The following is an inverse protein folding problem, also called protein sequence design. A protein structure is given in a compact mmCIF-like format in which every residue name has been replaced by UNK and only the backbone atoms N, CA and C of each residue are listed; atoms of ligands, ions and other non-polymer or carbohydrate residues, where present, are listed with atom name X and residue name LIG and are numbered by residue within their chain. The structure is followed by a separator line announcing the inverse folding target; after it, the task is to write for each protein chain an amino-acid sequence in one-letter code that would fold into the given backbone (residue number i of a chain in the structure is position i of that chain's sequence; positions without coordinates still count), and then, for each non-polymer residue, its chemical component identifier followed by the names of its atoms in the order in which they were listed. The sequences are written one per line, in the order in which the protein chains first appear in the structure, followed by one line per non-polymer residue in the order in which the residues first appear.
data_IF_300337600976
#
_entry.id   IF_300337600976
#
_cell.length_a   1.000
_cell.length_b   1.000
_cell.length_c   1.000
_cell.angle_alpha   90.00
_cell.angle_beta   90.00
_cell.angle_gamma   90.00
#
_symmetry.space_group_name_H-M   'P 1'
#
loop_
_entity.id
_entity.type
_entity.pdbx_description
1 polymer ?
#
# COMPACT_ATOMS: atom_id res chain seq x y z
N UNK A 1 -30.27 -48.94 30.06
CA UNK A 1 -30.11 -48.24 28.93
C UNK A 1 -28.79 -47.66 29.23
N UNK A 2 -27.64 -47.66 28.29
CA UNK A 2 -26.36 -47.61 28.94
C UNK A 2 -26.51 -45.83 28.01
N UNK A 3 -25.19 -45.31 28.27
CA UNK A 3 -25.10 -44.05 27.67
C UNK A 3 -24.00 -44.34 26.99
N UNK A 4 -24.47 -43.66 25.83
CA UNK A 4 -23.29 -43.09 24.81
C UNK A 4 -22.10 -42.71 24.61
N UNK A 5 -21.06 -43.06 24.27
CA UNK A 5 -19.74 -42.22 24.54
C UNK A 5 -19.67 -40.74 23.63
N UNK A 6 -19.41 -39.89 24.18
CA UNK A 6 -19.33 -38.10 22.87
C UNK A 6 -17.81 -38.39 22.43
N UNK A 7 -17.81 -38.90 21.19
CA UNK A 7 -16.38 -38.99 20.51
C UNK A 7 -16.06 -37.19 20.86
N UNK A 8 -15.22 -36.70 21.69
CA UNK A 8 -14.46 -35.46 21.64
C UNK A 8 -13.53 -35.53 20.36
N UNK A 9 -13.99 -34.90 19.32
CA UNK A 9 -12.85 -34.91 18.24
C UNK A 9 -11.97 -34.02 18.85
N UNK A 10 -10.46 -34.61 19.38
CA UNK A 10 -9.18 -33.77 19.68
C UNK A 10 -8.67 -32.64 18.58
N UNK A 11 -9.15 -31.84 18.34
CA UNK A 11 -8.42 -30.85 17.23
C UNK A 11 -6.77 -30.91 17.64
N UNK A 12 -6.56 -31.37 16.75
CA UNK A 12 -4.87 -31.89 16.32
C UNK A 12 -4.40 -30.15 16.66
N UNK A 13 -3.40 -30.00 17.64
CA UNK A 13 -3.09 -29.35 17.86
C UNK A 13 -1.89 -29.11 17.17
N UNK A 14 -2.25 -29.05 15.75
CA UNK A 14 -0.87 -28.74 15.07
C UNK A 14 0.44 -27.99 15.79
N UNK A 15 1.56 -28.72 16.13
CA UNK A 15 2.72 -28.25 16.42
C UNK A 15 3.10 -27.48 15.46
N UNK A 16 2.70 -26.12 15.30
CA UNK A 16 3.20 -24.91 14.44
C UNK A 16 5.00 -25.39 15.10
N UNK A 17 5.92 -26.33 14.65
CA UNK A 17 7.29 -25.74 14.67
C UNK A 17 7.53 -24.70 15.26
N UNK A 18 7.95 -23.80 16.41
CA UNK A 18 8.51 -22.50 16.71
C UNK A 18 9.57 -22.07 15.81
N UNK A 19 10.10 -22.77 15.01
CA UNK A 19 11.05 -22.50 14.13
C UNK A 19 11.02 -20.56 13.78
N UNK A 20 11.85 -20.23 14.30
CA UNK A 20 12.36 -18.74 14.58
C UNK A 20 12.15 -18.64 13.02
N UNK A 21 11.31 -17.56 12.25
CA UNK A 21 11.10 -16.61 11.16
C UNK A 21 12.13 -15.76 10.66
N UNK A 22 13.50 -15.98 10.06
CA UNK A 22 13.89 -15.60 9.47
C UNK A 22 13.54 -13.56 9.71
N UNK A 23 12.44 -13.29 9.38
CA UNK A 23 12.15 -11.78 9.66
C UNK A 23 10.42 -11.77 10.95
N UNK A 24 10.82 -12.70 11.63
CA UNK A 24 9.77 -12.07 12.67
C UNK A 24 9.57 -10.97 13.19
N UNK A 25 10.88 -10.46 13.63
CA UNK A 25 10.67 -9.01 14.16
C UNK A 25 10.69 -8.01 13.25
N UNK A 26 10.97 -8.11 12.19
CA UNK A 26 10.35 -7.41 10.56
C UNK A 26 9.01 -7.32 10.06
N UNK A 27 7.89 -7.14 11.18
CA UNK A 27 6.74 -7.43 10.29
C UNK A 27 6.37 -6.93 8.89
N UNK A 28 7.02 -5.78 8.23
CA UNK A 28 6.30 -5.63 6.84
C UNK A 28 7.34 -6.47 6.08
N UNK A 29 8.23 -7.66 5.99
CA UNK A 29 8.79 -8.13 5.47
C UNK A 29 8.46 -9.99 5.50
N UNK A 30 8.04 -9.60 6.95
CA UNK A 30 7.18 -11.05 7.52
C UNK A 30 5.63 -11.23 6.30
N UNK A 31 4.86 -10.42 6.33
CA UNK A 31 3.80 -10.11 6.04
C UNK A 31 3.95 -9.87 4.26
N UNK A 32 5.04 -9.61 3.67
CA UNK A 32 5.26 -9.80 2.19
C UNK A 32 5.52 -11.00 1.92
N UNK A 33 6.08 -11.87 3.02
CA UNK A 33 6.49 -13.40 2.72
C UNK A 33 5.21 -13.94 2.37
N UNK A 34 4.49 -14.27 3.73
CA UNK A 34 3.29 -14.52 4.02
C UNK A 34 1.88 -14.10 2.76
N UNK A 35 1.85 -13.19 2.23
CA UNK A 35 1.36 -12.36 1.17
C UNK A 35 1.91 -13.12 -0.33
N UNK A 36 2.70 -13.68 -0.32
CA UNK A 36 3.38 -14.33 -1.25
C UNK A 36 3.68 -13.17 -2.24
N UNK A 37 4.81 -12.04 -2.07
CA UNK A 37 5.07 -10.93 -2.70
C UNK A 37 6.34 -10.80 -2.69
N UNK A 38 7.03 -11.75 -1.63
CA UNK A 38 8.61 -11.89 -1.54
C UNK A 38 9.02 -13.74 -1.86
N UNK A 39 9.79 -14.18 -2.14
CA UNK A 39 10.08 -15.87 -1.97
C UNK A 39 9.82 -16.31 -0.56
N UNK A 40 9.30 -16.92 -0.42
CA UNK A 40 9.34 -17.57 1.03
C UNK A 40 10.20 -18.72 1.17
N UNK A 41 10.97 -19.39 0.59
CA UNK A 41 12.04 -20.22 0.50
C UNK A 41 13.03 -19.81 1.19
N UNK A 42 13.24 -20.60 2.44
CA UNK A 42 14.54 -20.74 3.29
C UNK A 42 15.77 -20.22 2.78
N UNK A 43 16.24 -20.80 1.44
CA UNK A 43 17.35 -20.69 0.57
C UNK A 43 17.27 -19.44 -0.06
N UNK A 44 16.59 -18.44 -0.02
CA UNK A 44 16.28 -17.44 -1.10
C UNK A 44 17.36 -16.65 -0.52
N UNK A 45 18.08 -15.54 -1.45
CA UNK A 45 19.35 -14.93 -1.06
C UNK A 45 18.70 -13.33 -0.60
N UNK A 46 19.08 -12.86 -0.02
CA UNK A 46 18.77 -11.27 0.07
C UNK A 46 18.83 -10.50 -1.55
N UNK A 47 19.62 -11.06 -2.61
CA UNK A 47 19.51 -10.21 -3.72
C UNK A 47 18.26 -11.09 -4.71
N UNK A 48 18.02 -11.94 -4.13
CA UNK A 48 16.36 -12.69 -4.92
C UNK A 48 15.35 -11.51 -4.42
N UNK A 49 15.37 -11.65 -2.88
CA UNK A 49 14.48 -10.72 -2.15
C UNK A 49 14.54 -9.12 -3.00
N UNK A 50 15.55 -8.65 -3.35
CA UNK A 50 16.22 -7.30 -3.79
C UNK A 50 15.39 -7.02 -5.13
N UNK A 51 16.03 -7.97 -5.78
CA UNK A 51 15.15 -8.13 -7.37
C UNK A 51 14.00 -8.29 -7.38
N UNK A 52 13.34 -9.35 -6.63
CA UNK A 52 11.70 -9.02 -6.44
C UNK A 52 11.42 -7.94 -6.65
N UNK A 53 11.45 -7.36 -5.32
CA UNK A 53 10.84 -6.20 -5.07
C UNK A 53 11.23 -5.12 -5.30
N UNK A 54 12.78 -5.25 -6.19
CA UNK A 54 12.89 -4.00 -7.65
C UNK A 54 11.91 -3.92 -8.99
N UNK A 55 11.61 -5.54 -9.31
CA UNK A 55 10.74 -5.94 -10.42
C UNK A 55 9.17 -5.34 -10.19
N UNK A 56 8.46 -5.47 -8.29
CA UNK A 56 7.37 -5.49 -8.71
C UNK A 56 7.28 -3.84 -8.35
N UNK A 57 8.27 -2.65 -7.91
CA UNK A 57 8.21 -1.51 -8.14
C UNK A 57 7.97 -1.08 -9.07
N UNK A 58 9.13 -1.21 -10.42
CA UNK A 58 9.22 -0.93 -11.45
C UNK A 58 7.63 -1.12 -12.58
N UNK A 59 7.03 -2.11 -11.93
CA UNK A 59 5.50 -2.59 -12.53
C UNK A 59 4.92 -1.39 -11.91
N UNK A 60 4.86 -1.23 -10.68
CA UNK A 60 4.04 -0.27 -9.99
C UNK A 60 4.20 0.91 -10.62
N UNK A 61 5.31 1.56 -10.68
CA UNK A 61 5.47 3.08 -12.02
C UNK A 61 5.20 2.81 -12.85
N UNK A 62 5.56 1.81 -13.61
CA UNK A 62 4.50 1.45 -15.50
C UNK A 62 3.19 1.61 -15.49
N UNK A 63 2.53 1.07 -14.29
CA UNK A 63 1.06 1.02 -13.94
C UNK A 63 0.41 2.45 -13.70
N UNK A 64 1.25 2.84 -12.62
CA UNK A 64 0.74 4.35 -12.57
C UNK A 64 0.75 5.73 -13.55
N UNK A 65 2.39 5.47 -14.35
CA UNK A 65 2.19 5.91 -15.29
C UNK A 65 1.52 6.00 -16.61
N UNK A 66 0.48 4.56 -16.53
CA UNK A 66 -0.20 4.39 -17.74
C UNK A 66 -1.55 4.74 -17.29
N UNK A 67 -1.60 4.92 -15.91
CA UNK A 67 -3.48 5.13 -15.43
C UNK A 67 -3.97 6.59 -14.78
N UNK A 68 -2.31 6.95 -14.37
CA UNK A 68 -2.91 8.17 -13.50
C UNK A 68 -2.23 9.26 -13.96
N UNK A 69 -1.08 9.31 -14.52
CA UNK A 69 -0.60 10.50 -15.53
C UNK A 69 -0.68 10.62 -16.50
N UNK A 70 -0.68 9.43 -17.80
CA UNK A 70 -0.98 9.96 -18.96
C UNK A 70 -2.23 8.73 -19.19
N UNK A 71 -3.15 8.86 -18.62
CA UNK A 71 -4.84 8.38 -19.00
C UNK A 71 -4.64 8.17 -20.75
N UNK A 72 -3.82 7.39 -21.57
CA UNK A 72 -4.30 7.20 -22.66
C UNK A 72 -5.53 8.26 -23.42
N UNK A 73 -5.63 9.24 -24.02
CA UNK A 73 -6.09 9.72 -25.00
C UNK A 73 -5.91 8.87 -25.99
N UNK A 74 -6.63 8.09 -26.62
CA UNK A 74 -6.31 7.85 -28.56
C UNK A 74 -5.77 8.99 -29.22
N UNK A 75 -4.43 8.37 -29.46
CA UNK A 75 -3.85 9.47 -30.07
C UNK A 75 -4.05 9.03 -31.65
N UNK A 76 -5.09 8.57 -31.88
CA UNK A 76 -5.71 8.92 -33.37
C UNK A 76 -5.65 10.59 -34.08
N UNK A 77 -4.71 10.67 -34.03
CA UNK A 77 -5.37 12.44 -34.51
C UNK A 77 -5.77 12.54 -35.54
N UNK A 78 -6.66 11.21 -36.52
CA UNK A 78 -7.14 11.78 -37.57
C UNK A 78 -8.50 12.00 -37.39
N UNK A 79 -9.17 11.49 -36.16
CA UNK A 79 -10.65 10.95 -36.08
C UNK A 79 -11.27 12.15 -35.32
N UNK A 80 -11.97 13.48 -36.12
CA UNK A 80 -13.05 14.20 -34.32
C UNK A 80 -13.30 13.63 -33.87
N UNK A 81 -13.40 13.81 -32.77
CA UNK A 81 -14.56 13.36 -32.09
C UNK A 81 -15.65 12.94 -32.14
N UNK A 82 -16.26 11.67 -32.51
CA UNK A 82 -17.55 11.96 -33.09
C UNK A 82 -18.55 12.46 -31.52
N UNK A 83 -18.96 14.34 -32.09
CA UNK A 83 -19.48 14.93 -31.28
C UNK A 83 -20.76 14.02 -31.01
N UNK A 84 -21.38 13.51 -31.52
CA UNK A 84 -22.78 12.47 -31.25
C UNK A 84 -22.45 11.76 -30.23
N UNK A 85 -21.28 10.86 -30.00
CA UNK A 85 -20.68 10.06 -29.01
C UNK A 85 -20.15 10.79 -27.53
N UNK A 86 -19.35 11.83 -28.00
CA UNK A 86 -18.52 12.36 -26.92
C UNK A 86 -19.23 13.91 -26.77
N UNK A 87 -20.43 13.16 -25.87
CA UNK A 87 -20.75 14.71 -25.01
C UNK A 87 -21.26 14.62 -23.56
N UNK A 88 -21.74 15.85 -22.98
CA UNK A 88 -21.57 15.65 -21.95
C UNK A 88 -22.71 14.45 -21.01
N UNK A 89 -23.99 14.38 -22.05
CA UNK A 89 -25.67 13.45 -21.87
C UNK A 89 -25.24 12.21 -22.07
N UNK A 90 -24.06 12.05 -23.39
CA UNK A 90 -23.76 10.64 -23.04
C UNK A 90 -23.74 9.95 -22.66
N UNK A 91 -25.17 8.75 -23.11
CA UNK A 91 -24.91 7.55 -22.03
C UNK A 91 -24.45 6.65 -22.02
N UNK A 92 -23.14 6.39 -23.51
CA UNK A 92 -22.25 5.45 -23.91
C UNK A 92 -21.05 5.34 -22.59
N UNK A 93 -21.14 4.03 -22.01
CA UNK A 93 -19.97 4.21 -21.10
C UNK A 93 -18.41 4.42 -21.48
N UNK A 94 -18.52 4.41 -22.88
CA UNK A 94 -16.73 4.38 -23.77
C UNK A 94 -16.53 6.13 -23.83
N UNK A 95 -18.02 6.58 -23.95
CA UNK A 95 -17.45 8.34 -23.69
C UNK A 95 -16.81 8.53 -23.10
N UNK A 96 -15.62 9.84 -23.71
CA UNK A 96 -15.29 10.81 -22.77
C UNK A 96 -15.46 11.24 -21.30
N UNK A 97 -16.65 11.37 -21.38
CA UNK A 97 -17.71 12.66 -20.44
C UNK A 97 -18.02 10.73 -19.26
N UNK A 98 -18.55 9.82 -20.26
CA UNK A 98 -19.01 8.47 -18.89
C UNK A 98 -17.98 8.44 -18.23
N UNK A 99 -16.29 8.04 -19.11
CA UNK A 99 -15.44 8.18 -18.20
C UNK A 99 -14.62 9.01 -17.32
N UNK A 100 -15.00 10.25 -17.69
CA UNK A 100 -14.21 11.95 -16.79
C UNK A 100 -15.57 11.51 -15.60
N UNK A 101 -16.67 11.04 -15.90
CA UNK A 101 -17.83 11.17 -14.58
C UNK A 101 -17.81 10.44 -13.31
N UNK A 102 -17.37 8.75 -14.01
CA UNK A 102 -17.21 7.49 -13.26
C UNK A 102 -15.84 7.91 -12.91
N UNK A 103 -14.81 8.46 -13.07
CA UNK A 103 -13.29 8.26 -12.34
C UNK A 103 -13.26 9.89 -11.56
N UNK A 104 -14.36 10.58 -11.61
CA UNK A 104 -14.69 11.63 -10.64
C UNK A 104 -15.53 11.08 -9.66
N UNK A 105 -16.50 10.19 -9.61
CA UNK A 105 -17.15 9.69 -8.53
C UNK A 105 -16.43 8.24 -7.51
N UNK A 106 -15.16 7.92 -8.55
CA UNK A 106 -14.48 6.83 -8.12
C UNK A 106 -13.85 7.97 -6.71
N UNK A 107 -13.10 8.95 -7.52
CA UNK A 107 -12.22 10.06 -6.45
C UNK A 107 -13.10 10.56 -5.45
N UNK A 108 -13.99 11.19 -5.54
CA UNK A 108 -14.97 11.25 -4.51
C UNK A 108 -15.62 10.07 -3.11
N UNK A 109 -16.05 9.22 -3.62
CA UNK A 109 -16.22 8.92 -2.96
C UNK A 109 -14.43 7.53 -1.65
N UNK A 110 -13.40 7.62 -2.63
CA UNK A 110 -12.06 7.38 -1.89
C UNK A 110 -11.78 8.26 -1.07
N UNK A 111 -12.01 9.72 -1.54
CA UNK A 111 -11.81 10.83 -0.82
C UNK A 111 -12.26 10.78 0.54
N UNK A 112 -13.88 10.81 0.39
CA UNK A 112 -14.56 10.91 1.65
C UNK A 112 -14.44 9.63 2.75
N UNK A 113 -14.29 8.57 2.04
CA UNK A 113 -13.42 7.51 2.69
C UNK A 113 -12.12 7.83 3.91
N UNK A 114 -11.49 8.38 3.07
CA UNK A 114 -10.11 8.61 3.85
C UNK A 114 -10.31 9.50 5.02
N UNK A 115 -11.13 10.56 4.50
CA UNK A 115 -11.68 12.12 5.46
C UNK A 115 -11.81 11.20 6.79
N UNK A 116 -12.70 10.32 6.93
CA UNK A 116 -12.79 9.39 8.24
C UNK A 116 -12.08 8.53 8.63
N UNK A 117 -10.73 7.74 7.80
CA UNK A 117 -10.04 6.67 8.74
C UNK A 117 -9.28 6.85 9.77
N UNK A 118 -9.84 6.09 10.70
CA UNK A 118 -9.30 6.43 12.07
C UNK A 118 -8.90 7.58 13.02
N UNK A 119 -9.96 8.48 13.04
CA UNK A 119 -9.83 9.93 13.32
C UNK A 119 -9.02 9.77 14.69
N UNK A 120 -9.50 8.74 15.25
CA UNK A 120 -8.81 8.80 17.32
C UNK A 120 -7.23 8.54 17.15
N UNK A 121 -6.68 7.87 16.13
CA UNK A 121 -5.48 6.80 16.37
C UNK A 121 -4.33 7.63 15.87
N UNK A 122 -4.34 9.00 16.46
CA UNK A 122 -2.88 9.67 15.97
C UNK A 122 -3.12 10.14 14.61
N UNK A 123 -2.34 11.33 14.26
CA UNK A 123 -2.55 12.24 12.99
C UNK A 123 -1.86 11.50 11.76
N UNK A 124 -1.09 10.10 12.15
CA UNK A 124 -0.68 9.10 10.76
C UNK A 124 -1.48 9.12 9.38
N UNK A 125 -2.55 8.54 9.74
CA UNK A 125 -3.67 8.05 8.99
C UNK A 125 -3.68 9.62 8.18
N UNK A 126 -3.82 10.83 9.23
CA UNK A 126 -4.58 12.35 8.43
C UNK A 126 -3.50 13.19 8.39
N UNK A 127 -2.21 12.62 8.00
CA UNK A 127 -0.87 13.34 7.52
C UNK A 127 -1.13 13.27 5.94
N UNK A 128 -0.87 14.71 5.23
CA UNK A 128 -0.74 14.68 3.40
C UNK A 128 -0.09 13.48 2.87
N UNK A 129 1.00 13.11 3.79
CA UNK A 129 1.50 12.13 3.42
C UNK A 129 0.84 10.50 3.03
N UNK A 130 0.09 10.12 3.92
CA UNK A 130 -0.35 8.74 3.82
C UNK A 130 -1.49 8.82 3.58
N UNK A 131 -2.47 10.06 3.02
CA UNK A 131 -3.70 10.03 3.01
C UNK A 131 -3.18 9.77 1.26
N UNK A 132 -2.16 10.76 0.71
CA UNK A 132 -1.63 10.42 -0.88
C UNK A 132 -1.61 9.32 -1.40
N UNK A 133 -1.03 8.51 -0.38
CA UNK A 133 -0.17 7.02 -1.09
C UNK A 133 -1.51 6.09 -0.67
N UNK A 134 -2.46 6.32 0.24
CA UNK A 134 -3.51 5.53 0.12
C UNK A 134 -4.77 5.80 -0.74
N UNK A 135 -5.05 6.97 -1.24
CA UNK A 135 -5.45 7.84 -2.42
C UNK A 135 -4.90 7.22 -3.78
N UNK A 136 -4.01 6.98 -3.77
CA UNK A 136 -3.50 6.63 -5.38
C UNK A 136 -3.17 4.75 -5.22
N UNK A 137 -2.93 4.44 -4.06
CA UNK A 137 -2.95 3.11 -4.45
C UNK A 137 -4.26 2.33 -4.43
N UNK A 138 -5.55 2.90 -3.88
CA UNK A 138 -6.99 2.92 -3.93
C UNK A 138 -7.25 2.89 -5.68
N UNK A 139 -7.13 4.64 -5.97
CA UNK A 139 -7.66 4.90 -7.11
C UNK A 139 -6.77 3.62 -8.18
N UNK A 140 -5.43 3.25 -7.88
CA UNK A 140 -4.55 2.42 -9.10
C UNK A 140 -5.27 1.18 -9.05
N UNK A 141 -5.82 0.86 -7.89
CA UNK A 141 -6.45 -0.41 -8.12
C UNK A 141 -7.59 -0.64 -8.61
N UNK A 142 -8.39 0.32 -8.43
CA UNK A 142 -10.07 0.58 -9.05
C UNK A 142 -10.20 0.61 -10.36
N UNK A 143 -8.95 1.14 -10.91
CA UNK A 143 -9.09 1.69 -12.54
C UNK A 143 -8.36 0.94 -13.04
N UNK A 144 -7.01 0.13 -12.68
CA UNK A 144 -6.62 -1.61 -12.93
C UNK A 144 -7.88 -2.18 -13.28
N UNK A 145 -8.79 -2.72 -12.45
CA UNK A 145 -9.47 -3.45 -12.61
C UNK A 145 -11.22 -2.97 -12.07
N UNK A 146 -11.80 -2.12 -13.32
CA UNK A 146 -12.94 -1.34 -13.61
C UNK A 146 -14.23 -2.60 -12.91
N UNK A 147 -14.23 -3.79 -13.34
CA UNK A 147 -15.27 -4.61 -12.95
C UNK A 147 -15.35 -4.76 -11.45
N UNK A 148 -14.52 -4.94 -10.53
CA UNK A 148 -14.85 -4.22 -9.02
C UNK A 148 -15.31 -2.95 -8.29
N UNK A 149 -14.55 -2.48 -9.11
CA UNK A 149 -14.57 -0.44 -8.91
C UNK A 149 -13.97 -0.64 -6.76
N UNK A 150 -14.49 0.74 -6.76
CA UNK A 150 -14.19 1.10 -5.34
C UNK A 150 -15.38 0.38 -4.42
N UNK A 151 -14.87 -0.12 -3.56
CA UNK A 151 -15.99 -0.19 -2.00
C UNK A 151 -15.70 0.10 -0.94
N UNK A 152 -16.74 0.66 -0.02
CA UNK A 152 -16.79 1.36 1.14
C UNK A 152 -15.99 0.00 1.86
N UNK A 153 -14.85 0.68 3.02
CA UNK A 153 -13.89 -0.42 3.89
C UNK A 153 -12.81 -1.12 3.48
N UNK A 154 -12.77 -0.28 1.29
CA UNK A 154 -11.14 -0.95 1.12
C UNK A 154 -10.13 -0.51 1.82
N UNK A 155 -10.06 1.36 2.20
CA UNK A 155 -9.48 1.66 2.92
C UNK A 155 -8.85 1.21 3.91
N UNK A 156 -9.55 1.04 4.98
CA UNK A 156 -9.69 0.16 5.87
C UNK A 156 -8.53 -1.30 6.20
N UNK A 157 -8.95 -1.56 5.17
CA UNK A 157 -7.84 -3.00 4.73
C UNK A 157 -6.81 -2.44 4.16
N UNK A 158 -6.27 -1.57 3.96
CA UNK A 158 -4.84 -1.19 3.43
C UNK A 158 -4.54 -0.22 4.05
N UNK A 159 -5.28 0.08 4.61
CA UNK A 159 -4.82 1.04 6.35
C UNK A 159 -3.61 0.27 7.04
N UNK A 160 -3.85 -1.25 7.62
CA UNK A 160 -2.69 -1.49 8.59
C UNK A 160 -1.88 -1.88 7.27
N UNK A 161 -1.25 -2.37 6.58
CA UNK A 161 -0.62 -2.75 5.42
C UNK A 161 0.11 -1.57 5.22
N UNK A 162 -0.20 -0.43 5.04
CA UNK A 162 0.60 0.81 5.40
C UNK A 162 1.02 0.99 6.65
N UNK A 163 0.73 0.75 7.98
CA UNK A 163 0.79 1.45 8.77
C UNK A 163 2.32 0.17 9.03
N UNK A 164 2.11 -0.86 9.15
CA UNK A 164 3.34 -1.88 9.35
C UNK A 164 4.62 -1.71 8.56
N UNK A 165 4.05 -0.98 7.35
CA UNK A 165 5.79 -0.73 5.98
C UNK A 165 5.91 0.68 6.81
N UNK A 166 5.73 1.75 7.57
CA UNK A 166 5.70 3.17 8.33
C UNK A 166 6.66 2.90 9.60
N UNK A 167 6.14 1.35 10.79
CA UNK A 167 6.62 1.16 11.53
C UNK A 167 8.46 0.71 11.29
N UNK A 168 8.39 -0.09 10.14
CA UNK A 168 9.64 -1.11 9.67
C UNK A 168 10.59 0.32 8.98
N UNK A 169 10.11 1.15 8.43
CA UNK A 169 11.03 2.61 8.00
C UNK A 169 11.37 3.46 9.19
N UNK A 170 10.14 3.56 10.41
CA UNK A 170 11.28 4.34 11.42
C UNK A 170 11.94 3.30 12.50
N UNK A 171 11.91 2.26 12.53
CA UNK A 171 12.61 1.27 13.24
C UNK A 171 14.26 1.61 12.25
N UNK A 172 14.00 1.21 10.87
CA UNK A 172 15.24 1.98 9.84
C UNK A 172 15.63 3.02 10.42
N UNK A 173 15.15 4.39 10.27
CA UNK A 173 15.98 5.35 10.23
C UNK A 173 16.33 5.51 12.12
N UNK A 174 15.93 5.03 13.12
CA UNK A 174 16.31 5.14 14.48
C UNK A 174 17.86 4.26 14.29
N UNK A 175 17.76 3.15 13.85
CA UNK A 175 18.88 2.05 13.64
C UNK A 175 19.84 3.01 12.97
N UNK A 176 19.38 3.46 12.03
CA UNK A 176 20.52 4.40 10.81
C UNK A 176 21.10 5.84 12.13
N UNK A 177 20.38 6.18 12.70
CA UNK A 177 21.08 7.31 13.73
C UNK A 177 22.05 6.47 14.56
N UNK A 178 21.38 5.62 15.28
CA UNK A 178 22.62 4.94 15.94
C UNK A 178 23.96 4.17 15.17
N UNK A 179 23.78 3.79 14.18
CA UNK A 179 24.82 3.18 13.54
C UNK A 179 25.57 3.87 12.34
N UNK A 180 25.19 5.48 12.25
CA UNK A 180 25.82 6.14 11.13
C UNK A 180 26.89 5.69 10.27
N UNK A 181 28.06 5.29 11.26
CA UNK A 181 29.41 4.44 10.20
C UNK A 181 29.18 2.99 9.65
N UNK A 182 28.41 2.59 10.15
CA UNK A 182 27.89 1.20 9.62
C UNK A 182 26.87 1.74 7.75
N UNK A 183 26.38 2.87 7.42
CA UNK A 183 25.44 3.13 6.58
C UNK A 183 26.42 4.01 5.67
N UNK A 184 27.52 4.28 5.74
CA UNK A 184 28.70 5.24 5.51
C UNK A 184 29.03 4.48 4.20
N UNK A 185 28.43 3.16 4.01
CA UNK A 185 29.05 2.80 2.53
C UNK A 185 28.12 3.37 1.62
N UNK A 186 29.25 3.82 0.39
CA UNK A 186 28.79 4.67 -0.87
C UNK A 186 27.62 4.10 -1.52
N UNK A 187 26.81 3.18 -1.18
CA UNK A 187 25.63 2.70 -1.61
C UNK A 187 24.60 3.12 -2.00
N UNK A 188 23.92 4.37 -0.45
CA UNK A 188 22.85 4.86 -0.76
C UNK A 188 23.54 6.24 -1.67
N UNK A 189 24.12 6.44 -2.00
CA UNK A 189 24.86 7.46 -3.04
C UNK A 189 24.14 7.66 -4.07
N UNK A 190 23.17 6.85 -4.50
CA UNK A 190 21.90 7.23 -5.52
C UNK A 190 21.20 7.70 -4.89
N UNK A 191 21.59 9.18 -4.60
CA UNK A 191 20.38 9.80 -3.98
C UNK A 191 19.23 9.84 -5.58
N UNK A 192 18.00 9.85 -5.18
CA UNK A 192 16.55 9.69 -5.93
C UNK A 192 16.97 10.73 -6.33
N UNK A 193 17.67 10.98 -7.72
CA UNK A 193 17.92 12.30 -8.16
C UNK A 193 16.70 12.44 -8.38
N UNK A 194 16.22 13.89 -8.06
CA UNK A 194 14.85 14.73 -7.79
C UNK A 194 14.00 14.69 -9.66
N UNK A 195 12.98 14.44 -9.23
CA UNK A 195 12.62 14.87 -10.86
C UNK A 195 11.21 14.82 -10.79
N UNK A 196 10.55 14.59 -9.32
CA UNK A 196 8.72 14.90 -8.90
C UNK A 196 9.28 15.59 -7.74
N UNK A 197 9.43 17.44 -8.02
CA UNK A 197 9.34 18.46 -7.47
C UNK A 197 7.77 18.63 -6.90
N UNK A 198 7.26 17.77 -6.67
CA UNK A 198 5.48 18.28 -5.79
C UNK A 198 5.80 17.27 -4.46
N UNK A 199 6.80 16.80 -4.24
CA UNK A 199 6.73 16.01 -2.45
C UNK A 199 7.61 15.85 -1.94
N UNK A 200 8.29 16.88 -1.45
CA UNK A 200 9.27 17.31 0.00
C UNK A 200 7.94 16.49 0.93
N UNK A 201 9.09 15.45 1.04
CA UNK A 201 8.96 14.08 2.63
C UNK A 201 9.64 14.51 3.39
N UNK A 202 9.61 15.84 4.03
CA UNK A 202 10.55 16.06 5.28
C UNK A 202 10.04 15.05 6.72
N UNK A 203 11.17 13.90 6.42
CA UNK A 203 11.59 13.31 7.93
C UNK A 203 11.15 13.93 8.76
N UNK A 204 11.94 15.05 9.15
CA UNK A 204 12.54 15.99 9.97
C UNK A 204 11.11 16.55 10.47
N UNK A 205 9.76 16.74 10.16
CA UNK A 205 8.49 16.69 10.81
C UNK A 205 8.07 15.59 11.83
N UNK A 206 8.34 14.55 11.40
CA UNK A 206 7.86 13.57 12.11
C UNK A 206 8.39 13.28 13.54
N UNK A 207 9.53 13.63 13.77
CA UNK A 207 10.44 13.37 14.83
C UNK A 207 9.74 14.03 15.79
N UNK A 208 9.17 15.20 15.76
CA UNK A 208 8.31 16.13 16.68
C UNK A 208 7.13 15.68 17.23
N UNK A 209 6.56 15.19 16.28
CA UNK A 209 5.15 14.91 16.86
C UNK A 209 4.72 13.57 17.30
N UNK A 210 5.81 12.24 17.13
CA UNK A 210 5.71 11.22 17.79
C UNK A 210 6.12 10.78 19.24
N UNK A 211 6.16 11.54 19.97
CA UNK A 211 6.42 11.75 21.62
C UNK A 211 4.82 11.38 22.24
N UNK A 212 3.93 11.35 21.47
CA UNK A 212 2.20 11.71 22.56
C UNK A 212 1.60 10.76 22.52
N UNK A 213 1.68 9.10 21.45
CA UNK A 213 0.91 8.32 21.21
C UNK A 213 2.02 6.63 21.22
N UNK A 214 3.50 7.11 21.34
CA UNK A 214 3.66 5.53 21.27
C UNK A 214 2.80 4.19 22.13
N UNK A 215 2.12 4.36 23.24
CA UNK A 215 2.36 3.46 24.41
C UNK A 215 0.88 2.80 23.72
N UNK A 216 -0.12 2.97 22.69
CA UNK A 216 -0.88 2.24 22.74
C UNK A 216 -0.84 1.25 21.38
N UNK A 217 -0.29 1.60 20.37
CA UNK A 217 0.07 0.61 19.34
C UNK A 217 0.87 -0.41 19.16
N UNK A 218 1.55 -0.69 20.73
CA UNK A 218 2.34 -1.65 20.25
C UNK A 218 1.36 -2.58 21.29
N UNK A 219 0.20 -2.49 21.45
CA UNK A 219 -0.61 -3.85 21.95
C UNK A 219 -1.98 -4.13 20.92
N UNK A 220 -2.24 -3.49 19.83
CA UNK A 220 -3.02 -3.79 19.12
C UNK A 220 -2.51 -4.65 18.15
N UNK A 221 -1.13 -4.86 17.97
CA UNK A 221 -0.11 -5.64 16.52
C UNK A 221 1.23 -5.95 17.44
N UNK A 222 0.31 -6.72 18.56
CA UNK A 222 0.94 -7.28 19.43
C UNK A 222 1.05 -9.13 19.88
N UNK A 223 -0.64 -9.52 18.61
CA UNK A 223 -0.74 -10.59 18.33
C UNK A 223 -0.14 -10.97 17.05
#
# INVERSE_FOLDING_TARGET
MSPVPIDTVTLDTASLSEGSRRFADLRGVQWRIDLGILPSSPSASVDDLRRVTANSRRRYATLRRRLLVDPHVPKDGGSSPDLVIDNPLSQNPDSMWGRFFRNAELERMVDQDLTRLYPERGSYFQTSGCQSMLRRILLLWCLKNPEYGYRQGMHELLAPLLYVLQVDVELLSEIRKKYDDHFADKFDGFSFHENDLTYKFDFKKFSESAEDGNGIWKQFWKS
#
